data_IF_502509409505
#
_entry.id   IF_502509409505
#
_cell.length_a   1.000
_cell.length_b   1.000
_cell.length_c   1.000
_cell.angle_alpha   90.00
_cell.angle_beta   90.00
_cell.angle_gamma   90.00
#
_symmetry.space_group_name_H-M   'P 1'
#
loop_
_entity.id
_entity.type
_entity.pdbx_description
1 polymer ?
#
# COMPACT_ATOMS: atom_id res chain seq x y z
N UNK A 1 14.57 -28.27 -3.80
CA UNK A 1 14.38 -27.45 -2.55
C UNK A 1 12.84 -26.67 -2.66
N UNK A 2 12.19 -26.94 -1.59
CA UNK A 2 11.00 -26.16 -1.27
C UNK A 2 11.10 -24.93 -0.08
N UNK A 3 12.07 -23.90 -0.10
CA UNK A 3 12.59 -23.12 1.12
C UNK A 3 11.39 -22.41 2.14
N UNK A 4 10.68 -22.88 2.87
CA UNK A 4 9.99 -22.50 3.92
C UNK A 4 9.98 -21.47 4.33
N UNK A 5 9.15 -19.96 4.27
CA UNK A 5 9.28 -18.49 4.75
C UNK A 5 9.54 -19.25 6.11
N UNK A 6 10.30 -18.58 6.99
CA UNK A 6 10.27 -18.64 8.38
C UNK A 6 9.60 -17.39 8.56
N UNK A 7 8.91 -16.81 10.04
CA UNK A 7 7.85 -15.26 10.51
C UNK A 7 8.88 -14.46 10.32
N UNK A 8 10.25 -14.36 10.61
CA UNK A 8 11.43 -13.63 10.58
C UNK A 8 11.56 -13.22 9.06
N UNK A 9 11.36 -13.93 7.89
CA UNK A 9 11.42 -13.78 6.89
C UNK A 9 10.55 -13.03 5.92
N UNK A 10 9.14 -13.54 6.67
CA UNK A 10 8.17 -12.92 6.06
C UNK A 10 7.85 -11.31 6.46
N UNK A 11 8.76 -11.18 7.49
CA UNK A 11 8.28 -9.72 8.13
C UNK A 11 9.21 -8.75 7.06
N UNK A 12 10.25 -9.23 7.16
CA UNK A 12 11.27 -8.65 6.26
C UNK A 12 11.15 -8.59 5.06
N UNK A 13 10.25 -9.52 4.47
CA UNK A 13 9.53 -9.11 2.69
C UNK A 13 8.53 -8.46 2.85
N UNK A 14 7.47 -8.38 3.76
CA UNK A 14 7.09 -7.21 4.13
C UNK A 14 6.99 -5.90 4.65
N UNK A 15 8.80 -5.56 5.31
CA UNK A 15 9.24 -4.13 5.19
C UNK A 15 9.80 -4.00 3.90
N UNK A 16 10.45 -4.98 2.75
CA UNK A 16 11.03 -4.36 1.97
C UNK A 16 9.82 -4.13 0.58
N UNK A 17 8.64 -4.74 0.60
CA UNK A 17 7.15 -4.66 -0.03
C UNK A 17 7.03 -3.54 0.20
N UNK A 18 6.68 -2.83 1.72
CA UNK A 18 5.69 -1.67 1.72
C UNK A 18 7.30 -0.57 1.27
N UNK A 19 8.42 -0.17 1.31
CA UNK A 19 9.35 0.71 0.90
C UNK A 19 9.35 0.56 -0.62
N UNK A 20 9.39 -0.51 -1.30
CA UNK A 20 8.93 -0.33 -2.41
C UNK A 20 7.95 0.01 -2.99
N UNK A 21 6.35 -0.01 -2.42
CA UNK A 21 5.15 0.73 -2.58
C UNK A 21 5.59 2.06 -2.43
N UNK A 22 6.40 2.50 -1.27
CA UNK A 22 5.56 4.10 -0.91
C UNK A 22 6.77 4.74 -2.48
N UNK A 23 7.98 3.87 -2.37
CA UNK A 23 9.26 4.39 -3.54
C UNK A 23 8.16 4.50 -4.98
N UNK A 24 7.33 3.53 -5.73
CA UNK A 24 6.41 3.69 -6.76
C UNK A 24 5.33 4.74 -6.82
N UNK A 25 4.73 4.90 -5.15
CA UNK A 25 3.46 5.76 -4.83
C UNK A 25 4.47 7.04 -5.51
N UNK A 26 5.50 7.86 -4.72
CA UNK A 26 6.37 8.77 -5.06
C UNK A 26 6.52 9.13 -6.44
N UNK A 27 7.08 7.59 -7.09
CA UNK A 27 7.15 7.72 -8.67
C UNK A 27 6.13 8.11 -9.52
N UNK A 28 4.60 7.75 -8.93
CA UNK A 28 3.29 8.16 -9.54
C UNK A 28 3.16 9.43 -9.78
N UNK A 29 3.53 10.25 -8.43
CA UNK A 29 3.23 11.56 -7.91
C UNK A 29 3.85 12.38 -8.69
N UNK A 30 4.91 12.14 -9.66
CA UNK A 30 5.72 12.91 -10.92
C UNK A 30 5.35 12.78 -12.02
N UNK A 31 5.34 11.39 -12.47
CA UNK A 31 4.98 10.60 -13.56
C UNK A 31 3.81 11.18 -14.21
N UNK A 32 3.64 11.90 -15.95
CA UNK A 32 2.06 12.00 -16.56
C UNK A 32 1.49 10.65 -15.97
N UNK A 33 0.22 11.17 -15.61
CA UNK A 33 -0.76 10.44 -15.09
C UNK A 33 -1.27 9.13 -16.25
N UNK A 34 -1.09 9.64 -17.83
CA UNK A 34 -1.90 8.29 -18.58
C UNK A 34 -0.29 8.01 -19.61
N UNK A 35 0.54 8.25 -19.09
CA UNK A 35 2.44 8.08 -19.27
C UNK A 35 1.92 5.74 -19.24
N UNK A 36 2.42 5.43 -20.29
CA UNK A 36 3.10 3.83 -20.53
C UNK A 36 3.72 3.73 -18.82
N UNK A 37 4.61 4.60 -18.50
CA UNK A 37 5.67 4.39 -17.26
C UNK A 37 4.70 4.41 -16.01
N UNK A 38 3.49 5.52 -15.91
CA UNK A 38 2.98 5.27 -14.84
C UNK A 38 1.75 4.19 -15.02
N UNK A 39 1.12 3.55 -15.64
CA UNK A 39 1.06 2.38 -16.41
C UNK A 39 1.76 1.12 -15.54
N UNK A 40 2.84 1.34 -16.09
CA UNK A 40 3.65 -0.37 -15.43
C UNK A 40 4.16 0.56 -13.94
N UNK A 41 4.46 1.81 -13.62
CA UNK A 41 4.73 1.57 -11.84
C UNK A 41 2.91 1.64 -11.04
N UNK A 42 1.66 1.52 -11.90
CA UNK A 42 0.59 0.86 -10.75
C UNK A 42 0.76 -0.51 -10.92
N UNK A 43 0.99 -1.10 -12.03
CA UNK A 43 0.78 -2.54 -12.39
C UNK A 43 2.50 -3.00 -11.19
N UNK A 44 2.95 -2.48 -11.12
CA UNK A 44 4.07 -3.05 -10.50
C UNK A 44 3.69 -2.63 -8.50
N UNK A 45 2.59 -1.09 -8.23
CA UNK A 45 1.90 -1.37 -6.97
C UNK A 45 1.00 -2.75 -6.66
N UNK A 46 0.68 -2.99 -7.68
CA UNK A 46 -0.59 -4.10 -7.72
C UNK A 46 -0.09 -5.13 -7.22
N UNK A 47 1.55 -5.43 -7.96
CA UNK A 47 1.80 -6.62 -7.99
C UNK A 47 2.93 -6.81 -5.97
N UNK A 48 2.78 -5.59 -5.84
CA UNK A 48 3.15 -6.01 -4.21
C UNK A 48 2.09 -5.73 -3.62
N UNK A 49 1.21 -5.38 -3.78
CA UNK A 49 -0.18 -5.68 -2.95
C UNK A 49 -0.53 -6.74 -2.63
N UNK A 50 -0.70 -7.66 -4.20
CA UNK A 50 -1.11 -9.16 -3.82
C UNK A 50 0.29 -9.65 -3.13
N UNK A 51 1.25 -9.96 -3.10
CA UNK A 51 2.76 -10.19 -2.36
C UNK A 51 2.21 -10.16 -1.31
N UNK A 52 2.19 -8.82 -0.62
CA UNK A 52 1.12 -8.56 0.79
C UNK A 52 -0.05 -9.31 0.88
N UNK A 53 -0.52 -9.35 0.33
CA UNK A 53 -2.23 -10.37 0.85
C UNK A 53 -1.88 -11.73 0.54
N UNK A 54 -0.63 -12.36 -0.15
CA UNK A 54 -0.29 -13.36 0.06
C UNK A 54 0.36 -13.99 1.24
N UNK A 55 1.22 -13.13 1.71
CA UNK A 55 2.12 -13.27 2.93
C UNK A 55 1.60 -12.91 4.81
N UNK A 56 0.25 -12.25 3.54
CA UNK A 56 -0.36 -11.81 5.33
C UNK A 56 -1.88 -12.62 5.63
N UNK A 57 -2.24 -13.05 4.23
CA UNK A 57 -3.77 -13.31 4.60
C UNK A 57 -4.73 -11.92 4.80
N UNK A 58 -4.18 -10.86 4.36
CA UNK A 58 -5.27 -9.73 4.17
C UNK A 58 -5.08 -9.02 3.08
N UNK A 59 -6.49 -9.30 2.28
CA UNK A 59 -6.40 -8.03 1.13
C UNK A 59 -6.71 -6.73 1.71
N UNK A 60 -6.37 -6.26 2.50
CA UNK A 60 -6.31 -4.86 2.92
C UNK A 60 -4.91 -4.14 3.83
N UNK A 61 -4.01 -5.45 3.60
CA UNK A 61 -2.84 -4.96 4.30
C UNK A 61 -2.47 -3.46 4.03
N UNK A 62 -1.86 -3.02 2.79
CA UNK A 62 -1.73 -1.58 2.52
C UNK A 62 -3.55 -0.37 2.10
N UNK A 63 -4.24 -0.94 2.17
CA UNK A 63 -5.30 -0.62 1.81
C UNK A 63 -5.99 0.51 3.32
N UNK A 64 -5.51 0.07 4.24
CA UNK A 64 -5.89 0.57 5.37
C UNK A 64 -5.32 1.95 6.00
N UNK A 65 -4.25 2.43 5.33
CA UNK A 65 -3.27 3.48 5.45
C UNK A 65 -3.95 4.87 4.29
N UNK A 66 -5.21 4.34 3.53
CA UNK A 66 -5.80 5.19 2.35
C UNK A 66 -7.10 5.77 2.98
N UNK A 67 -7.52 5.37 4.55
CA UNK A 67 -8.92 6.20 5.24
C UNK A 67 -8.29 7.70 4.90
N UNK A 68 -8.44 8.54 3.99
CA UNK A 68 -8.88 10.01 4.49
C UNK A 68 -9.34 10.44 5.06
N UNK A 69 -8.56 10.74 6.69
CA UNK A 69 -9.37 11.55 7.75
C UNK A 69 -10.77 12.78 7.51
N UNK A 70 -11.32 11.09 7.12
CA UNK A 70 -13.04 12.17 6.61
C UNK A 70 -14.43 12.04 7.74
N UNK A 71 -14.10 12.12 8.78
CA UNK A 71 -15.21 12.55 10.02
C UNK A 71 -14.59 12.57 10.98
N UNK A 72 -13.89 13.77 11.37
CA UNK A 72 -14.10 14.63 12.68
C UNK A 72 -14.25 15.55 12.44
N UNK A 73 -15.86 15.83 12.13
CA UNK A 73 -16.80 16.79 11.95
C UNK A 73 -17.17 16.76 13.70
N UNK A 74 -16.45 17.43 14.22
CA UNK A 74 -16.70 18.13 15.82
C UNK A 74 -18.19 18.52 15.89
N UNK A 75 -19.16 17.77 16.37
CA UNK A 75 -20.36 18.52 17.11
C UNK A 75 -20.18 20.14 17.24
N UNK A 76 -21.16 20.57 15.65
CA UNK A 76 -20.90 22.11 15.99
C UNK A 76 -22.25 22.24 17.32
N UNK A 77 -21.92 23.03 18.11
CA UNK A 77 -22.34 23.37 19.45
C UNK A 77 -23.69 24.22 19.16
N UNK A 78 -24.86 23.33 19.43
CA UNK A 78 -25.96 24.45 19.57
C UNK A 78 -26.44 25.18 20.39
N UNK A 79 -26.04 26.15 19.87
CA UNK A 79 -26.50 27.86 20.16
C UNK A 79 -27.74 27.90 20.42
N UNK A 80 -27.62 28.33 22.33
CA UNK A 80 -28.77 29.23 22.58
C UNK A 80 -30.09 29.25 21.92
#
# INVERSE_FOLDING_TARGET
>A
MRRTLTKLDSQQLLSALTSGRVALNQVLGVLPPKSGTAQLARLLVSNIDDLATLLTGDRQHFHETARPASHLIPPSDVGD
#
